data_IF_086597373543
#
_entry.id   IF_086597373543
#
_cell.length_a   1.000
_cell.length_b   1.000
_cell.length_c   1.000
_cell.angle_alpha   90.00
_cell.angle_beta   90.00
_cell.angle_gamma   90.00
#
_symmetry.space_group_name_H-M   'P 1'
#
loop_
_entity.id
_entity.type
_entity.pdbx_description
1 polymer ?
#
# COMPACT_ATOMS: atom_id res chain seq x y z
N UNK A 1 17.32 -22.96 23.18
CA UNK A 1 17.59 -23.14 21.43
C UNK A 1 18.02 -22.07 20.95
N UNK A 2 18.92 -22.04 19.93
CA UNK A 2 19.54 -21.24 19.47
C UNK A 2 19.01 -21.13 17.76
N UNK A 3 18.24 -19.68 17.43
CA UNK A 3 17.72 -20.21 16.35
C UNK A 3 19.01 -20.03 14.79
N UNK A 4 18.28 -20.57 14.16
CA UNK A 4 19.06 -20.38 12.90
C UNK A 4 18.27 -19.71 11.79
N UNK A 5 19.69 -19.24 11.30
CA UNK A 5 19.98 -17.73 10.41
C UNK A 5 20.29 -18.29 9.21
N UNK A 6 19.64 -17.77 8.26
CA UNK A 6 20.39 -17.75 6.71
C UNK A 6 19.77 -16.61 5.57
N UNK A 7 20.44 -16.49 4.60
CA UNK A 7 19.94 -15.53 3.89
C UNK A 7 19.79 -16.47 2.39
N UNK A 8 19.29 -15.63 1.61
CA UNK A 8 18.91 -15.76 0.48
C UNK A 8 19.22 -14.91 -0.58
N UNK A 9 19.91 -14.59 -1.81
CA UNK A 9 19.70 -13.71 -2.50
C UNK A 9 19.16 -13.79 -4.04
N UNK A 10 18.14 -13.64 -4.67
CA UNK A 10 17.27 -14.05 -5.83
C UNK A 10 17.37 -12.45 -6.67
N UNK A 11 17.13 -12.93 -8.09
CA UNK A 11 16.84 -11.65 -8.72
C UNK A 11 15.23 -11.28 -8.54
N UNK A 12 15.19 -9.96 -8.89
CA UNK A 12 13.45 -9.54 -8.81
C UNK A 12 12.54 -10.00 -10.19
N UNK A 13 11.62 -10.69 -10.18
CA UNK A 13 10.33 -11.27 -10.99
C UNK A 13 10.49 -10.25 -11.66
N UNK A 14 10.31 -10.70 -12.96
CA UNK A 14 9.90 -9.53 -13.85
C UNK A 14 8.23 -9.17 -13.55
N UNK A 15 7.28 -9.48 -12.81
CA UNK A 15 6.09 -8.88 -12.26
C UNK A 15 6.26 -7.84 -11.88
N UNK A 16 7.56 -8.00 -10.71
CA UNK A 16 7.81 -6.79 -10.18
C UNK A 16 8.31 -6.03 -10.56
N UNK A 17 9.18 -5.49 -11.82
CA UNK A 17 9.88 -4.76 -12.82
C UNK A 17 8.79 -3.89 -13.45
N UNK A 18 7.77 -4.68 -13.79
CA UNK A 18 6.26 -4.21 -14.66
C UNK A 18 5.76 -3.72 -13.75
N UNK A 19 5.38 -3.63 -12.40
CA UNK A 19 4.53 -3.46 -11.58
C UNK A 19 5.22 -2.13 -11.37
N UNK A 20 6.63 -1.67 -10.99
CA UNK A 20 7.17 -0.55 -10.60
C UNK A 20 7.16 0.33 -11.99
N UNK A 21 7.29 -0.17 -12.83
CA UNK A 21 7.61 0.66 -14.53
C UNK A 21 5.86 1.06 -14.54
N UNK A 22 4.93 0.01 -15.03
CA UNK A 22 3.73 0.42 -15.50
C UNK A 22 2.76 0.80 -14.66
N UNK A 23 3.01 0.24 -13.59
CA UNK A 23 1.82 0.17 -12.02
C UNK A 23 1.02 -0.94 -12.47
N UNK A 24 -0.24 -1.06 -11.49
CA UNK A 24 -0.87 -2.39 -11.43
C UNK A 24 -2.40 -1.79 -11.53
N UNK A 25 -3.23 -2.44 -12.19
CA UNK A 25 -4.53 -2.85 -11.89
C UNK A 25 -5.39 -3.31 -10.56
N UNK A 26 -6.10 -3.02 -9.73
CA UNK A 26 -6.36 -3.54 -8.32
C UNK A 26 -8.08 -3.99 -8.05
N UNK A 27 -7.73 -5.09 -7.31
CA UNK A 27 -9.62 -5.01 -7.44
C UNK A 27 -9.37 -4.38 -5.74
N UNK A 28 -11.11 -4.28 -5.33
CA UNK A 28 -11.28 -4.11 -4.37
C UNK A 28 -11.92 -4.87 -3.46
N UNK A 29 -11.34 -5.27 -2.51
CA UNK A 29 -12.15 -6.56 -1.81
C UNK A 29 -12.05 -6.89 -0.14
N UNK A 30 -13.66 -6.72 0.03
CA UNK A 30 -13.69 -7.00 1.91
C UNK A 30 -12.91 -7.89 2.12
N UNK A 31 -12.25 -7.47 3.62
CA UNK A 31 -11.03 -8.41 4.23
C UNK A 31 -11.92 -9.20 5.13
N UNK A 32 -12.95 -8.72 5.52
CA UNK A 32 -13.67 -9.64 6.55
C UNK A 32 -13.48 -9.34 8.24
N UNK A 33 -12.96 -8.11 8.15
CA UNK A 33 -12.61 -7.33 9.50
C UNK A 33 -13.07 -6.08 9.01
N UNK A 34 -13.54 -5.21 10.74
CA UNK A 34 -13.57 -3.93 10.80
C UNK A 34 -12.37 -3.30 10.73
N UNK A 35 -12.66 -2.14 10.10
CA UNK A 35 -11.55 -1.02 10.77
C UNK A 35 -11.10 -0.65 12.16
N UNK A 36 -12.39 -0.71 12.97
CA UNK A 36 -11.72 -0.56 14.33
C UNK A 36 -12.56 -1.53 15.54
N UNK A 37 -11.75 -1.53 16.40
CA UNK A 37 -12.31 -2.83 17.62
C UNK A 37 -11.41 -4.05 17.44
N UNK A 38 -10.69 -4.40 16.30
CA UNK A 38 -9.80 -5.62 16.68
C UNK A 38 -8.90 -5.76 17.36
N UNK A 39 -8.36 -4.72 18.31
CA UNK A 39 -7.76 -4.60 19.21
C UNK A 39 -8.19 -5.69 20.51
N UNK A 40 -9.11 -5.89 20.53
CA UNK A 40 -9.99 -6.53 21.80
C UNK A 40 -9.94 -8.03 20.94
N UNK A 41 -9.62 -8.14 20.06
CA UNK A 41 -9.70 -9.56 19.39
C UNK A 41 -7.67 -10.06 18.98
N UNK A 42 -6.83 -10.13 19.82
CA UNK A 42 -5.67 -10.20 19.79
C UNK A 42 -4.88 -11.30 19.20
N UNK A 43 -6.01 -12.65 19.17
CA UNK A 43 -5.82 -13.99 18.21
C UNK A 43 -5.97 -13.70 16.89
N UNK A 44 -6.65 -13.09 16.48
CA UNK A 44 -6.47 -12.38 14.85
C UNK A 44 -4.96 -12.42 14.22
N UNK A 45 -4.44 -12.06 15.35
CA UNK A 45 -2.65 -11.32 15.03
C UNK A 45 -3.10 -10.18 13.89
N UNK A 46 -3.83 -9.40 13.67
CA UNK A 46 -4.02 -8.59 13.09
C UNK A 46 -3.21 -7.44 12.97
N UNK A 47 -2.84 -7.03 11.74
CA UNK A 47 -1.73 -6.08 11.55
C UNK A 47 0.43 -6.76 11.85
N UNK A 48 0.17 -8.01 12.52
CA UNK A 48 1.36 -8.94 12.89
C UNK A 48 1.60 -9.23 11.49
N UNK A 49 2.77 -9.29 10.79
CA UNK A 49 3.59 -9.79 9.53
C UNK A 49 4.06 -11.17 10.26
N UNK A 50 3.26 -12.32 9.88
CA UNK A 50 2.93 -13.98 9.86
C UNK A 50 3.09 -14.57 8.71
N UNK A 51 3.71 -15.71 8.75
CA UNK A 51 3.95 -16.85 7.91
C UNK A 51 2.60 -17.19 6.98
N UNK A 52 1.40 -17.04 7.98
CA UNK A 52 -0.59 -17.23 7.52
C UNK A 52 -0.37 -16.12 6.14
N UNK A 53 0.31 -16.60 5.69
CA UNK A 53 -0.31 -15.82 3.90
C UNK A 53 -1.64 -15.75 2.73
N UNK A 54 -2.22 -17.56 3.50
CA UNK A 54 -3.28 -17.88 2.69
C UNK A 54 -3.80 -17.41 2.05
N UNK A 55 -4.88 -16.73 2.62
CA UNK A 55 -5.86 -15.11 2.59
C UNK A 55 -5.31 -14.41 1.52
N UNK A 56 -4.30 -13.69 1.86
CA UNK A 56 -3.19 -12.72 0.69
C UNK A 56 -3.30 -13.35 -0.75
N UNK A 57 -2.83 -14.70 -1.05
CA UNK A 57 -2.42 -15.27 -1.96
C UNK A 57 -3.54 -15.55 -2.16
N UNK A 58 -4.63 -16.02 -2.25
CA UNK A 58 -5.99 -16.62 -2.35
C UNK A 58 -6.69 -14.69 -3.28
N UNK A 59 -6.78 -14.06 -2.57
CA UNK A 59 -6.81 -12.64 -3.09
C UNK A 59 -6.53 -12.33 -4.23
N UNK A 60 -4.79 -12.20 -4.40
CA UNK A 60 -4.13 -12.50 -5.19
C UNK A 60 -4.40 -13.33 -6.55
N UNK A 61 -4.47 -14.52 -6.24
CA UNK A 61 -5.11 -15.50 -7.02
C UNK A 61 -6.62 -15.02 -8.06
N UNK A 62 -7.33 -14.61 -6.80
CA UNK A 62 -8.89 -13.80 -7.38
C UNK A 62 -8.58 -12.87 -7.98
N UNK A 63 -7.89 -11.78 -8.04
CA UNK A 63 -7.19 -10.57 -8.88
C UNK A 63 -6.81 -11.30 -10.10
N UNK A 64 -5.70 -11.84 -10.47
CA UNK A 64 -5.20 -12.67 -11.55
C UNK A 64 -6.53 -12.56 -12.23
N UNK A 65 -7.07 -13.89 -11.63
CA UNK A 65 -8.50 -14.34 -12.42
C UNK A 65 -9.32 -13.25 -12.81
N UNK A 66 -9.12 -12.13 -12.81
CA UNK A 66 -10.33 -11.34 -13.34
C UNK A 66 -9.14 -9.93 -14.17
N UNK A 67 -8.07 -10.78 -14.43
CA UNK A 67 -7.29 -9.60 -15.51
C UNK A 67 -6.51 -8.20 -14.36
N UNK A 68 -6.84 -8.53 -12.86
CA UNK A 68 -6.03 -6.95 -12.00
C UNK A 68 -4.53 -8.04 -11.27
N UNK A 69 -3.69 -7.31 -11.46
CA UNK A 69 -2.24 -7.42 -10.82
C UNK A 69 -1.94 -7.37 -9.09
N UNK A 70 -3.30 -6.61 -8.54
CA UNK A 70 -2.91 -6.70 -6.85
C UNK A 70 -4.45 -6.37 -6.37
N UNK A 71 -4.37 -6.53 -4.90
CA UNK A 71 -5.73 -5.71 -4.57
C UNK A 71 -5.71 -4.78 -3.51
N UNK A 72 -6.51 -4.09 -3.25
CA UNK A 72 -7.24 -2.77 -1.79
C UNK A 72 -8.21 -3.79 -0.98
N UNK A 73 -7.78 -4.43 -0.26
CA UNK A 73 -8.64 -4.50 0.91
C UNK A 73 -9.68 -3.74 1.55
N UNK A 74 -10.78 -3.54 1.37
CA UNK A 74 -11.53 -2.46 2.39
C UNK A 74 -12.57 -3.65 3.24
N UNK A 75 -12.19 -2.88 4.53
CA UNK A 75 -13.10 -3.16 6.02
C UNK A 75 -14.20 -3.67 5.77
N UNK A 76 -15.16 -4.37 6.30
CA UNK A 76 -16.21 -4.58 6.59
C UNK A 76 -17.33 -3.20 7.08
N UNK A 77 -17.00 -2.40 7.65
CA UNK A 77 -17.25 -0.84 7.71
C UNK A 77 -17.15 -0.17 6.45
N UNK A 78 -16.53 -0.48 5.28
CA UNK A 78 -16.08 0.44 4.25
C UNK A 78 -14.86 1.01 3.96
N UNK A 79 -13.92 1.01 4.83
CA UNK A 79 -12.39 1.65 5.07
C UNK A 79 -11.54 0.94 4.26
N UNK A 80 -10.86 1.74 3.67
CA UNK A 80 -9.62 1.30 3.15
C UNK A 80 -8.31 0.61 4.07
N UNK A 81 -7.80 -0.43 3.76
CA UNK A 81 -6.91 -1.06 4.79
C UNK A 81 -5.60 -1.21 4.31
N UNK A 82 -5.10 -2.28 3.32
CA UNK A 82 -4.28 -2.87 3.04
C UNK A 82 -4.37 -3.12 1.74
N UNK A 83 -2.90 -3.60 0.96
CA UNK A 83 -2.61 -4.25 -0.47
C UNK A 83 -2.40 -5.77 0.34
N UNK A 84 -2.84 -6.66 0.01
CA UNK A 84 -2.22 -8.01 0.59
C UNK A 84 -0.76 -8.21 0.56
N UNK A 85 0.19 -7.41 0.39
CA UNK A 85 1.78 -6.78 0.16
C UNK A 85 2.13 -5.78 0.69
N UNK A 86 1.27 -4.79 0.77
CA UNK A 86 1.76 -3.53 0.31
C UNK A 86 0.93 -2.62 1.45
N UNK A 87 1.33 -1.36 1.86
CA UNK A 87 0.61 -0.48 2.02
C UNK A 87 -0.52 0.70 1.12
N UNK A 88 -1.08 1.33 1.09
CA UNK A 88 -1.73 2.04 0.52
C UNK A 88 -1.58 3.54 1.01
N UNK A 89 -1.29 4.42 -0.32
CA UNK A 89 -0.74 5.72 -0.29
C UNK A 89 -1.51 6.51 -1.50
N UNK A 90 -2.04 7.58 -1.06
CA UNK A 90 -2.97 7.87 -2.41
C UNK A 90 -2.57 9.96 -2.16
N UNK A 91 -2.24 10.84 -3.14
CA UNK A 91 -1.86 11.70 -3.15
C UNK A 91 -3.19 12.48 -3.16
N UNK A 92 -3.10 13.45 -2.66
CA UNK A 92 -4.66 14.70 -2.64
C UNK A 92 -4.05 16.07 -2.19
N UNK A 93 -4.81 17.29 -2.83
CA UNK A 93 -4.49 18.71 -2.99
C UNK A 93 -4.84 18.65 -0.93
N UNK A 94 -3.47 19.34 -0.47
CA UNK A 94 -3.93 19.12 0.88
C UNK A 94 -3.70 21.36 1.37
N UNK A 95 -3.60 21.41 2.25
CA UNK A 95 -3.65 23.12 2.55
C UNK A 95 -2.52 23.98 1.33
N UNK A 96 -2.97 25.15 1.23
CA UNK A 96 -2.44 25.93 0.43
C UNK A 96 -2.19 25.12 -1.11
N UNK A 97 -2.93 24.60 -1.69
CA UNK A 97 -2.44 23.70 -3.10
C UNK A 97 -1.15 22.75 -2.99
N UNK A 98 -0.92 22.45 -1.76
CA UNK A 98 0.24 21.62 -1.82
C UNK A 98 -0.31 20.33 -1.63
N UNK A 99 0.81 19.54 -2.20
CA UNK A 99 0.53 18.03 -2.26
C UNK A 99 0.53 17.40 -0.86
N UNK A 100 -0.50 16.69 -0.71
CA UNK A 100 -0.97 15.99 0.96
C UNK A 100 -1.00 14.27 0.90
N UNK A 101 0.29 14.03 1.35
CA UNK A 101 0.30 12.07 0.97
C UNK A 101 -0.58 11.35 2.00
N UNK A 102 -1.52 10.70 2.10
CA UNK A 102 -2.25 9.92 3.54
C UNK A 102 -2.35 8.85 2.93
N UNK A 103 -2.39 7.94 4.19
CA UNK A 103 -2.54 6.44 3.93
C UNK A 103 -3.26 6.19 5.36
N UNK A 104 -4.01 4.85 5.20
CA UNK A 104 -4.93 3.83 6.26
C UNK A 104 -4.19 4.76 7.71
N UNK A 105 -4.81 4.52 8.98
CA UNK A 105 -4.06 4.92 10.18
C UNK A 105 -3.83 3.51 10.63
N UNK A 106 -2.28 4.21 11.44
CA UNK A 106 -1.81 2.71 11.56
C UNK A 106 -2.56 1.73 13.32
N UNK A 107 -3.55 2.28 13.54
CA UNK A 107 -4.37 1.70 14.43
C UNK A 107 -5.60 0.33 13.94
N UNK A 108 -5.75 0.76 12.56
CA UNK A 108 -6.35 0.08 11.33
C UNK A 108 -5.81 -1.81 11.83
N UNK A 109 -6.25 -2.61 11.69
CA UNK A 109 -5.65 -3.60 11.46
C UNK A 109 -5.24 -4.05 9.96
N UNK A 110 -4.08 -3.25 10.06
CA UNK A 110 -3.24 -3.21 8.60
C UNK A 110 -1.48 -3.37 9.42
N UNK A 111 -0.57 -3.99 8.51
CA UNK A 111 0.89 -3.54 9.09
C UNK A 111 1.33 -2.15 8.69
N UNK A 112 2.14 -2.09 9.86
CA UNK A 112 2.88 -0.73 9.80
C UNK A 112 3.96 -1.07 8.53
N UNK A 113 3.60 -0.16 7.39
CA UNK A 113 4.67 -0.51 6.59
C UNK A 113 5.81 0.56 6.56
N UNK A 114 6.86 -0.69 6.84
CA UNK A 114 8.63 0.40 7.52
C UNK A 114 8.54 1.48 5.91
N UNK A 115 8.37 0.57 4.84
CA UNK A 115 8.84 1.44 2.91
C UNK A 115 7.76 2.62 3.40
N UNK A 116 6.64 2.76 3.85
CA UNK A 116 5.71 3.93 3.87
C UNK A 116 6.02 4.67 5.20
N UNK A 117 6.91 4.42 6.25
CA UNK A 117 6.86 5.35 7.28
C UNK A 117 8.28 5.91 6.76
N UNK A 118 9.46 5.52 5.90
CA UNK A 118 10.13 5.38 5.38
C UNK A 118 9.95 6.80 4.33
N UNK A 119 8.96 6.54 3.62
CA UNK A 119 8.89 7.83 2.50
C UNK A 119 7.74 8.86 2.91
N UNK A 120 7.34 8.41 4.22
CA UNK A 120 6.85 9.73 4.72
C UNK A 120 7.63 10.69 5.18
N UNK A 121 8.77 10.39 5.57
CA UNK A 121 9.86 10.82 6.83
C UNK A 121 10.76 11.60 5.15
N UNK A 122 10.60 11.38 4.18
CA UNK A 122 11.54 11.65 2.96
C UNK A 122 10.63 12.74 2.92
N UNK A 123 8.97 12.49 2.32
CA UNK A 123 8.07 13.42 1.78
C UNK A 123 8.27 14.41 2.56
N UNK A 124 8.05 14.77 3.50
CA UNK A 124 8.30 15.76 4.89
C UNK A 124 9.24 16.50 4.45
N UNK A 125 10.73 16.06 4.57
CA UNK A 125 11.86 16.20 4.40
C UNK A 125 12.23 17.37 2.69
N UNK A 126 11.24 16.75 2.16
CA UNK A 126 10.82 17.53 0.62
C UNK A 126 9.95 18.70 0.49
N UNK A 127 8.93 18.89 1.95
CA UNK A 127 8.01 20.04 1.93
C UNK A 127 6.72 19.46 1.73
N UNK A 128 6.47 18.30 1.51
CA UNK A 128 4.83 17.23 1.35
C UNK A 128 4.07 17.57 2.61
N UNK A 129 2.96 17.41 2.62
CA UNK A 129 2.65 16.90 4.19
C UNK A 129 2.06 15.62 4.08
N UNK A 130 2.06 14.67 5.07
CA UNK A 130 1.60 13.48 5.09
C UNK A 130 1.11 13.13 6.59
N UNK A 131 0.00 12.51 6.20
CA UNK A 131 -0.93 12.51 7.32
C UNK A 131 -1.32 10.92 7.26
N UNK A 132 -2.13 10.36 8.25
CA UNK A 132 -3.06 9.24 8.66
C UNK A 132 -4.43 9.76 8.92
N UNK A 133 -4.86 8.92 7.40
CA UNK A 133 -6.42 9.11 7.93
C UNK A 133 -6.99 8.10 7.46
N UNK A 134 -8.63 8.06 7.80
CA UNK A 134 -10.00 6.90 7.36
C UNK A 134 -10.20 7.18 5.64
N UNK A 135 -9.37 6.48 5.09
CA UNK A 135 -9.79 6.53 3.71
C UNK A 135 -10.88 5.88 3.81
N UNK A 136 -11.89 6.03 2.43
CA UNK A 136 -12.74 5.17 1.78
C UNK A 136 -12.74 5.19 0.61
N UNK A 137 -13.33 4.05 -0.11
CA UNK A 137 -13.41 3.68 -2.05
C UNK A 137 -13.16 5.05 -2.57
N UNK A 138 -14.63 5.61 -2.20
CA UNK A 138 -14.74 7.07 -2.92
C UNK A 138 -13.27 7.91 -2.89
N UNK A 139 -12.47 8.37 -2.10
CA UNK A 139 -11.25 8.78 -1.95
C UNK A 139 -9.85 8.36 -3.03
N UNK A 140 -10.50 6.94 -3.12
CA UNK A 140 -9.03 6.57 -3.54
C UNK A 140 -9.03 7.26 -5.69
N UNK A 141 -10.49 7.20 -6.18
CA UNK A 141 -11.11 7.78 -7.14
C UNK A 141 -11.38 9.34 -7.14
N UNK A 142 -11.07 9.95 -6.18
CA UNK A 142 -11.12 11.27 -5.71
C UNK A 142 -9.86 11.70 -6.20
N UNK A 143 -8.56 10.94 -5.84
CA UNK A 143 -7.16 11.16 -5.22
C UNK A 143 -6.52 11.75 -6.68
N UNK A 144 -5.42 12.82 -6.44
CA UNK A 144 -4.57 12.89 -7.84
C UNK A 144 -3.66 11.76 -7.80
N UNK A 145 -3.67 10.67 -7.02
CA UNK A 145 -2.82 9.46 -7.44
C UNK A 145 -3.13 8.62 -6.53
N UNK A 146 -2.59 6.72 -6.63
CA UNK A 146 -2.58 5.94 -5.77
C UNK A 146 -1.48 5.12 -5.96
N UNK A 147 -1.23 4.53 -5.16
CA UNK A 147 0.28 4.10 -4.89
C UNK A 147 -0.13 3.04 -3.72
N UNK A 148 0.39 1.57 -4.53
CA UNK A 148 0.90 0.20 -3.32
C UNK A 148 2.35 0.61 -3.00
N UNK A 149 2.74 0.91 -1.93
CA UNK A 149 3.79 0.97 -1.75
C UNK A 149 4.62 -0.10 -0.87
N UNK A 150 5.52 -1.07 -0.61
CA UNK A 150 6.06 -1.96 -0.25
C UNK A 150 7.91 -1.97 -0.35
N UNK A 151 7.98 -3.11 0.46
CA UNK A 151 10.17 -3.15 0.16
C UNK A 151 10.38 -3.72 -0.99
N UNK A 152 9.34 -4.36 -1.42
CA UNK A 152 9.89 -5.13 -2.64
C UNK A 152 9.35 -4.67 -4.12
N UNK A 153 8.36 -3.94 -4.07
CA UNK A 153 7.61 -3.69 -5.15
C UNK A 153 8.11 -1.64 -5.36
N UNK A 154 8.37 -1.27 -3.90
CA UNK A 154 8.49 0.23 -3.99
C UNK A 154 7.27 0.57 -3.74
N UNK A 155 6.88 1.45 -5.29
CA UNK A 155 6.04 2.14 -5.32
C UNK A 155 5.27 1.98 -6.71
N UNK A 156 4.13 1.06 -6.79
CA UNK A 156 3.55 0.59 -7.80
C UNK A 156 2.23 1.60 -7.93
N UNK A 157 2.38 2.11 -8.70
CA UNK A 157 1.00 2.91 -9.35
C UNK A 157 -0.06 2.26 -9.85
N UNK A 158 -1.50 2.71 -9.01
CA UNK A 158 -2.17 1.63 -9.38
C UNK A 158 -3.37 2.87 -10.88
N UNK A 159 -3.30 2.25 -11.52
CA UNK A 159 -4.26 2.86 -12.59
C UNK A 159 -4.98 2.56 -12.71
N UNK A 160 -5.30 0.87 -12.65
CA UNK A 160 -6.98 0.99 -12.41
C UNK A 160 -7.74 0.46 -11.14
N UNK A 161 -9.03 0.16 -10.92
CA UNK A 161 -9.77 0.15 -9.76
C UNK A 161 -11.08 -0.51 -9.76
N UNK A 162 -11.57 -1.66 -10.19
CA UNK A 162 -12.44 -2.56 -10.34
C UNK A 162 -12.91 -2.16 -11.76
N UNK A 163 -11.84 -2.20 -12.88
CA UNK A 163 -12.11 -1.52 -13.87
C UNK A 163 -11.96 -0.50 -14.44
N UNK A 164 -12.62 0.83 -13.34
CA UNK A 164 -12.34 1.67 -13.57
C UNK A 164 -11.16 3.11 -13.55
N UNK A 165 -10.18 2.94 -15.18
CA UNK A 165 -9.47 3.96 -15.11
C UNK A 165 -9.12 4.97 -13.74
N UNK A 166 -8.03 5.35 -13.76
CA UNK A 166 -7.73 6.39 -12.73
C UNK A 166 -7.04 7.32 -13.58
N UNK A 167 -6.75 8.92 -13.69
CA UNK A 167 -6.58 9.67 -14.08
C UNK A 167 -4.80 8.96 -14.10
N UNK A 168 -4.12 9.18 -14.76
CA UNK A 168 -2.37 9.59 -14.55
C UNK A 168 -2.06 10.51 -13.80
N UNK A 169 -1.03 10.08 -12.43
CA UNK A 169 -0.91 11.03 -11.68
C UNK A 169 0.22 12.05 -11.85
N UNK A 170 0.77 13.49 -11.89
CA UNK A 170 1.32 13.99 -12.41
C UNK A 170 2.91 14.00 -11.66
N UNK A 171 2.24 13.17 -10.16
CA UNK A 171 3.52 13.20 -9.01
C UNK A 171 3.98 11.75 -9.80
N UNK A 172 3.88 11.17 -10.44
CA UNK A 172 4.79 9.24 -10.40
C UNK A 172 6.08 9.63 -10.87
N UNK A 173 6.39 10.35 -11.41
CA UNK A 173 8.23 10.36 -11.07
C UNK A 173 8.61 10.71 -9.82
N UNK A 174 8.16 12.20 -9.27
CA UNK A 174 8.79 12.50 -8.15
C UNK A 174 8.45 11.20 -6.86
N UNK A 175 7.14 10.34 -6.72
CA UNK A 175 6.80 9.27 -5.81
C UNK A 175 7.60 7.98 -6.51
N UNK A 176 8.22 8.09 -7.15
CA UNK A 176 9.68 7.33 -7.53
C UNK A 176 10.36 7.39 -6.85
N UNK A 177 11.04 8.51 -7.20
CA UNK A 177 12.45 9.53 -6.50
C UNK A 177 12.33 9.31 -5.08
N UNK A 178 11.01 9.91 -4.42
CA UNK A 178 10.61 9.92 -3.32
C UNK A 178 10.97 8.26 -2.05
N UNK A 179 10.86 7.13 -2.64
CA UNK A 179 10.74 5.49 -2.42
C UNK A 179 12.15 5.53 -2.94
N UNK A 180 12.80 5.59 -3.69
CA UNK A 180 14.44 5.27 -3.84
C UNK A 180 15.04 5.82 -2.87
N UNK A 181 14.74 7.15 -2.55
CA UNK A 181 15.63 7.95 -1.61
C UNK A 181 15.52 7.32 -0.52
N UNK A 182 14.22 6.95 -0.11
CA UNK A 182 13.38 6.36 1.33
C UNK A 182 13.85 5.01 1.46
N UNK A 183 14.13 4.18 0.40
CA UNK A 183 15.34 3.07 0.49
C UNK A 183 16.50 2.77 0.60
N UNK A 184 17.11 4.21 0.07
CA UNK A 184 18.88 3.95 -0.22
C UNK A 184 19.44 5.06 1.12
N UNK A 185 18.28 5.38 2.08
CA UNK A 185 18.66 6.23 3.14
C UNK A 185 19.06 5.54 3.91
N UNK A 186 20.57 5.42 4.34
CA UNK A 186 20.94 5.32 5.95
C UNK A 186 19.88 5.39 7.28
N UNK A 187 18.96 4.83 7.55
CA UNK A 187 18.40 5.63 9.10
C UNK A 187 17.97 4.38 9.62
#
# INVERSE_FOLDING_TARGET
>A
SEPTAYLTVNPLPERVLAARRDGVAALLLERGLPASGVDAMPWLLAGAKTLSYAVNMAALRHAAGKGAGDVIFVSSDGHILEGPRSTVVIATEGDRGRVCLLTPPPWYPILRGTTQQALFDVARDKGYDCDYRALRPADLFAAQGVWLVSSITLAARVHTIDGRRLMPPALAAEMAELVDTAILSDR
#
